data_IF_923988957547
#
_entry.id   IF_923988957547
#
_cell.length_a   1.000
_cell.length_b   1.000
_cell.length_c   1.000
_cell.angle_alpha   90.00
_cell.angle_beta   90.00
_cell.angle_gamma   90.00
#
_symmetry.space_group_name_H-M   'P 1'
#
loop_
_entity.id
_entity.type
_entity.pdbx_description
1 polymer ?
#
# COMPACT_ATOMS: atom_id res chain seq x y z
N UNK A 1 8.39 -1.36 -29.30
CA UNK A 1 7.33 -2.67 -28.36
C UNK A 1 7.52 -2.08 -26.90
N UNK A 2 6.06 -1.64 -27.19
CA UNK A 2 5.06 -1.11 -25.74
C UNK A 2 5.30 -2.08 -24.82
N UNK A 3 6.21 -1.79 -23.43
CA UNK A 3 6.03 -3.06 -22.66
C UNK A 3 4.83 -3.10 -21.69
N UNK A 4 4.35 -4.43 -22.40
CA UNK A 4 2.97 -4.92 -21.64
C UNK A 4 2.95 -4.73 -20.02
N UNK A 5 2.10 -3.35 -19.46
CA UNK A 5 1.64 -3.38 -18.51
C UNK A 5 0.78 -5.15 -17.63
N UNK A 6 1.52 -5.65 -16.89
CA UNK A 6 0.70 -6.87 -16.44
C UNK A 6 -0.91 -6.13 -16.09
N UNK A 7 -1.51 -7.09 -16.84
CA UNK A 7 -3.25 -6.02 -16.59
C UNK A 7 -3.27 -5.80 -15.31
N UNK A 8 -4.34 -4.79 -14.79
CA UNK A 8 -4.75 -4.24 -14.03
C UNK A 8 -5.19 -4.76 -12.74
N UNK A 9 -3.99 -5.05 -12.16
CA UNK A 9 -4.69 -5.60 -10.69
C UNK A 9 -4.68 -4.49 -9.86
N UNK A 10 -6.35 -4.28 -9.25
CA UNK A 10 -6.55 -3.42 -9.10
C UNK A 10 -6.14 -3.58 -7.25
N UNK A 11 -5.21 -2.31 -7.11
CA UNK A 11 -4.22 -2.25 -5.89
C UNK A 11 -5.73 -0.81 -4.40
N UNK A 12 -6.30 -0.41 -4.88
CA UNK A 12 -7.04 -0.34 -4.45
C UNK A 12 -7.26 -0.20 -3.11
N UNK A 13 -7.30 -0.22 -1.91
CA UNK A 13 -7.96 -0.66 -0.59
C UNK A 13 -7.75 0.55 0.52
N UNK A 14 -8.53 -0.20 1.23
CA UNK A 14 -9.12 0.60 2.35
C UNK A 14 -8.79 -0.42 3.89
N UNK A 15 -8.32 0.38 4.71
CA UNK A 15 -8.84 -0.17 6.24
C UNK A 15 -9.10 0.51 7.30
N UNK A 16 -9.80 -0.18 7.95
CA UNK A 16 -10.31 1.12 9.46
C UNK A 16 -9.13 1.07 10.32
N UNK A 17 -9.10 2.12 10.98
CA UNK A 17 -8.30 1.92 12.35
C UNK A 17 -9.06 1.09 13.08
N UNK A 18 -9.91 0.54 13.23
CA UNK A 18 -10.47 -0.52 14.33
C UNK A 18 -9.96 -2.01 13.66
N UNK A 19 -10.04 -2.30 12.32
CA UNK A 19 -9.48 -2.93 11.54
C UNK A 19 -7.99 -3.77 11.85
N UNK A 20 -7.33 -2.57 11.78
CA UNK A 20 -5.79 -2.59 12.26
C UNK A 20 -5.76 -2.33 13.54
N UNK A 21 -6.33 -2.43 14.77
CA UNK A 21 -6.03 -2.75 15.84
C UNK A 21 -6.63 -4.20 16.27
N UNK A 22 -7.54 -4.48 15.49
CA UNK A 22 -7.84 -5.89 15.70
C UNK A 22 -7.07 -6.97 14.68
N UNK A 23 -6.73 -6.74 13.67
CA UNK A 23 -5.44 -7.69 12.97
C UNK A 23 -4.10 -7.77 13.28
N UNK A 24 -3.50 -6.08 13.86
CA UNK A 24 -2.32 -5.71 14.14
C UNK A 24 -2.27 -5.52 15.96
N UNK A 25 -2.66 -5.90 16.46
CA UNK A 25 -2.34 -5.55 17.81
C UNK A 25 -1.19 -4.56 18.24
N UNK A 26 0.07 -4.89 17.87
CA UNK A 26 0.84 -4.24 17.93
C UNK A 26 1.16 -2.90 16.98
N UNK A 27 0.17 -3.20 16.02
CA UNK A 27 0.51 -1.50 15.39
C UNK A 27 -0.29 -0.73 16.00
N UNK A 28 0.04 0.61 16.22
CA UNK A 28 -0.86 1.99 16.50
C UNK A 28 -0.61 2.33 15.37
N UNK A 29 -2.17 2.85 14.21
CA UNK A 29 -2.43 3.50 13.16
C UNK A 29 -2.88 4.90 13.81
N UNK A 30 -1.81 5.53 15.00
CA UNK A 30 -2.14 6.85 14.63
C UNK A 30 -0.64 7.29 14.65
N UNK A 31 0.33 6.47 14.71
CA UNK A 31 1.94 6.42 14.69
C UNK A 31 2.68 5.20 14.11
N UNK A 32 2.74 4.76 12.79
CA UNK A 32 3.19 4.03 11.75
C UNK A 32 4.61 4.25 11.78
N UNK A 33 5.17 2.96 11.99
CA UNK A 33 6.48 2.68 11.85
C UNK A 33 6.50 2.39 10.25
N UNK A 34 7.98 2.83 9.48
CA UNK A 34 7.76 2.32 8.10
C UNK A 34 7.67 0.99 7.82
N UNK A 35 7.90 0.08 9.00
CA UNK A 35 7.96 -1.60 9.14
C UNK A 35 6.35 -1.54 8.99
N UNK A 36 5.38 -0.72 9.53
CA UNK A 36 3.81 -1.13 9.65
C UNK A 36 3.23 -0.70 9.01
N UNK A 37 3.86 0.18 8.34
CA UNK A 37 3.13 0.54 6.47
C UNK A 37 3.23 -0.24 5.61
N UNK A 38 4.56 -1.21 5.50
CA UNK A 38 4.63 -2.08 4.60
C UNK A 38 3.71 -3.64 5.32
N UNK A 39 3.54 -3.74 6.36
CA UNK A 39 2.53 -5.19 7.07
C UNK A 39 1.23 -4.96 6.51
N UNK A 40 0.53 -3.16 6.50
CA UNK A 40 -0.28 -3.53 6.41
C UNK A 40 -0.80 -3.38 4.71
N UNK A 41 0.07 -2.76 3.82
CA UNK A 41 -0.30 -2.68 2.27
C UNK A 41 -0.01 -3.97 1.76
N UNK A 42 0.93 -5.14 2.85
CA UNK A 42 0.80 -5.93 2.18
C UNK A 42 -0.34 -7.41 2.72
N UNK A 43 -0.59 -6.99 3.62
CA UNK A 43 -1.75 -7.84 4.05
C UNK A 43 -2.91 -7.57 3.44
N UNK A 44 -3.81 -5.84 2.78
CA UNK A 44 -4.82 -5.63 2.09
C UNK A 44 -4.47 -6.59 1.06
N UNK A 45 -3.27 -6.43 0.29
CA UNK A 45 -2.75 -6.61 -1.27
C UNK A 45 -3.09 -8.55 -1.47
N UNK A 46 -2.91 -9.34 -0.22
CA UNK A 46 -3.23 -10.72 -0.31
C UNK A 46 -4.20 -11.30 0.37
N UNK A 47 -5.19 -10.33 0.36
CA UNK A 47 -6.21 -10.68 0.47
C UNK A 47 -6.94 -10.91 -0.55
N UNK A 48 -6.34 -10.18 -1.70
CA UNK A 48 -6.97 -9.62 -3.05
C UNK A 48 -6.34 -10.98 -4.08
N UNK A 49 -7.57 -12.08 -4.95
CA UNK A 49 -7.51 -12.73 -5.89
C UNK A 49 -6.13 -12.20 -6.47
N UNK A 50 -5.37 -13.17 -6.95
CA UNK A 50 -4.16 -13.08 -7.83
C UNK A 50 -3.12 -12.20 -7.75
N UNK A 51 -3.27 -12.01 -6.10
CA UNK A 51 -1.90 -11.15 -5.68
C UNK A 51 -0.50 -12.19 -5.65
N UNK A 52 0.54 -11.64 -6.00
CA UNK A 52 1.64 -12.33 -6.17
C UNK A 52 2.47 -11.22 -5.70
N UNK A 53 3.44 -11.82 -4.61
CA UNK A 53 4.55 -10.94 -3.97
C UNK A 53 5.46 -11.50 -5.01
N UNK A 54 5.89 -10.23 -5.94
CA UNK A 54 7.05 -10.43 -6.46
C UNK A 54 8.30 -9.46 -5.91
N UNK A 55 8.04 -8.96 -4.49
CA UNK A 55 9.26 -8.04 -4.07
C UNK A 55 8.68 -6.97 -3.20
N UNK A 56 8.98 -6.65 -2.21
CA UNK A 56 8.81 -5.48 -1.35
C UNK A 56 10.31 -4.88 -1.15
N UNK A 57 9.68 -3.35 -0.59
CA UNK A 57 10.66 -2.57 0.23
C UNK A 57 10.19 -1.50 1.25
N UNK A 58 10.56 -1.16 2.09
CA UNK A 58 10.27 -0.38 3.64
C UNK A 58 10.98 1.16 2.56
N UNK A 59 9.77 2.12 2.99
CA UNK A 59 10.17 3.27 2.55
C UNK A 59 10.36 4.29 4.09
N UNK A 60 9.17 5.01 4.07
CA UNK A 60 8.94 5.88 5.33
C UNK A 60 7.75 5.62 6.21
N UNK A 61 7.18 6.19 7.09
CA UNK A 61 6.07 6.48 7.92
C UNK A 61 5.03 6.46 7.11
N UNK A 62 4.57 6.79 5.90
CA UNK A 62 3.44 7.25 5.13
C UNK A 62 3.55 5.84 4.06
N UNK A 63 4.80 5.44 3.71
CA UNK A 63 4.92 5.02 2.15
C UNK A 63 5.32 3.70 1.85
N UNK A 64 5.28 2.90 1.11
CA UNK A 64 6.45 1.45 0.84
C UNK A 64 6.38 0.79 -0.20
N UNK A 65 7.05 0.47 -0.95
CA UNK A 65 7.25 -0.49 -1.97
C UNK A 65 6.87 -1.70 -2.05
N UNK A 66 5.67 -2.10 -3.43
CA UNK A 66 5.11 -3.30 -3.55
C UNK A 66 5.19 -3.96 -5.44
N UNK A 67 5.55 -4.99 -5.58
CA UNK A 67 5.93 -5.27 -6.90
C UNK A 67 6.55 -4.56 -7.82
N UNK A 68 6.97 -3.27 -7.90
CA UNK A 68 7.95 -2.01 -8.27
C UNK A 68 6.94 -0.97 -8.70
N UNK A 69 6.19 -0.83 -7.88
CA UNK A 69 5.02 0.57 -7.24
C UNK A 69 4.68 1.20 -5.57
N UNK A 70 5.23 2.30 -5.90
CA UNK A 70 5.24 2.90 -4.32
C UNK A 70 3.51 3.08 -4.00
N UNK A 71 3.26 2.36 -3.13
CA UNK A 71 2.12 2.95 -2.23
C UNK A 71 2.32 3.92 -1.07
N UNK A 72 1.07 4.47 -1.07
CA UNK A 72 0.70 5.58 0.58
C UNK A 72 -0.49 5.31 1.15
N UNK A 73 -0.30 4.94 2.58
CA UNK A 73 -1.49 5.03 3.45
C UNK A 73 -1.36 6.25 3.13
N UNK A 74 -2.41 6.55 2.94
CA UNK A 74 -3.71 8.20 3.13
C UNK A 74 -4.39 7.78 4.40
N UNK A 75 -4.36 8.57 5.06
CA UNK A 75 -5.14 8.76 6.57
C UNK A 75 -6.21 9.45 6.29
N UNK A 76 -7.57 9.30 6.52
CA UNK A 76 -8.73 10.22 5.79
C UNK A 76 -9.83 9.08 6.94
N UNK A 77 -11.09 9.31 6.02
CA UNK A 77 -12.21 8.78 6.85
C UNK A 77 -13.37 7.97 5.67
N UNK A 78 -13.27 6.52 5.83
CA UNK A 78 -13.96 5.81 5.17
C UNK A 78 -15.76 6.53 5.04
N UNK A 79 -16.76 5.73 4.14
CA UNK A 79 -17.77 6.29 3.71
C UNK A 79 -18.94 6.34 4.76
N UNK A 80 -18.63 5.77 5.78
CA UNK A 80 -19.44 5.68 6.91
C UNK A 80 -18.70 6.79 8.03
N UNK A 81 -17.43 7.37 7.97
CA UNK A 81 -17.37 8.63 8.46
C UNK A 81 -15.64 8.12 9.54
N UNK A 82 -15.53 7.01 9.70
CA UNK A 82 -14.96 6.15 10.97
C UNK A 82 -13.39 6.55 10.14
N UNK A 83 -12.03 6.37 10.82
CA UNK A 83 -10.95 6.88 10.57
C UNK A 83 -10.61 5.51 9.67
N UNK A 84 -9.51 5.75 8.53
CA UNK A 84 -9.41 5.10 7.61
C UNK A 84 -8.10 5.04 7.22
N UNK A 85 -7.23 3.96 6.25
CA UNK A 85 -6.38 4.60 5.93
C UNK A 85 -6.62 3.88 4.18
N UNK A 86 -5.99 4.77 3.43
CA UNK A 86 -7.19 4.37 1.83
C UNK A 86 -5.14 4.24 1.15
N UNK A 87 -5.45 3.43 0.17
CA UNK A 87 -4.15 2.63 -0.40
C UNK A 87 -3.85 3.89 -1.63
N UNK A 88 -3.12 4.35 -1.62
CA UNK A 88 -2.48 5.57 -3.52
C UNK A 88 -1.40 5.05 -3.61
N UNK A 89 -1.74 4.60 -5.10
CA UNK A 89 -0.65 4.20 -5.88
C UNK A 89 0.19 5.75 -6.35
N UNK A 90 1.12 6.17 -5.80
CA UNK A 90 1.96 7.52 -6.18
C UNK A 90 3.14 7.10 -7.25
N UNK A 91 3.46 6.55 -7.51
CA UNK A 91 4.57 6.02 -8.46
C UNK A 91 4.74 4.80 -9.38
N UNK A 92 5.76 4.59 -9.55
CA UNK A 92 6.58 3.20 -9.88
C UNK A 92 8.05 3.16 -10.24
N UNK A 93 8.53 2.35 -10.30
CA UNK A 93 9.81 2.14 -10.67
C UNK A 93 10.29 2.09 -12.22
N UNK A 94 8.96 2.27 -13.22
CA UNK A 94 9.64 2.43 -14.74
C UNK A 94 9.36 4.32 -14.09
N UNK A 95 8.63 4.92 -13.44
CA UNK A 95 8.11 6.05 -14.04
C UNK A 95 9.88 7.09 -13.27
N UNK A 96 10.66 6.10 -11.87
CA UNK A 96 11.76 6.77 -11.75
C UNK A 96 12.99 6.63 -12.63
N UNK A 97 12.98 5.72 -13.46
CA UNK A 97 13.92 5.30 -14.24
C UNK A 97 14.04 5.98 -15.62
N UNK A 98 12.34 6.38 -16.03
CA UNK A 98 12.27 7.68 -16.95
C UNK A 98 12.62 8.83 -17.08
N UNK A 99 12.45 9.39 -15.21
CA UNK A 99 12.77 10.85 -14.90
C UNK A 99 14.74 10.79 -14.97
N UNK A 100 15.56 9.53 -15.05
CA UNK A 100 16.80 9.66 -15.09
C UNK A 100 17.69 9.62 -16.05
N UNK A 101 17.13 10.02 -17.66
CA UNK A 101 17.22 10.12 -19.30
C UNK A 101 16.61 11.30 -19.61
#
# INVERSE_FOLDING_TARGET
MSAVVPDDFDYAAEISFLEIREQFPLIDPESLSPKDVLAILLHLFQQKPGFLDRGHDTNNSETAWVNGYLYRLLAGTDAEGMEAFQVECIGSSVDRMAELR
#
